data_IF_466270597253
#
_entry.id   IF_466270597253
#
_cell.length_a   1.000
_cell.length_b   1.000
_cell.length_c   1.000
_cell.angle_alpha   90.00
_cell.angle_beta   90.00
_cell.angle_gamma   90.00
#
_symmetry.space_group_name_H-M   'P 1'
#
loop_
_entity.id
_entity.type
_entity.pdbx_description
1 polymer ?
#
# COMPACT_ATOMS: atom_id res chain seq x y z
N UNK A 1 -13.91 11.25 18.74
CA UNK A 1 -13.34 11.72 17.15
C UNK A 1 -11.61 11.89 17.57
N UNK A 2 -11.47 11.14 16.72
CA UNK A 2 -9.34 10.86 16.88
C UNK A 2 -9.28 11.94 15.33
N UNK A 3 -8.57 13.12 15.89
CA UNK A 3 -8.16 13.95 15.02
C UNK A 3 -6.26 13.37 14.82
N UNK A 4 -6.14 12.54 13.88
CA UNK A 4 -5.15 12.47 13.14
C UNK A 4 -3.92 13.35 13.69
N UNK A 5 -3.73 13.84 14.68
CA UNK A 5 -2.16 15.02 14.62
C UNK A 5 -1.15 14.39 14.58
N UNK A 6 -0.04 15.10 14.04
CA UNK A 6 1.39 14.63 13.92
C UNK A 6 2.10 13.40 14.44
N UNK A 7 1.15 13.16 15.94
CA UNK A 7 1.83 12.38 16.99
C UNK A 7 1.75 11.09 16.89
N UNK A 8 1.13 10.64 16.17
CA UNK A 8 0.41 9.46 16.11
C UNK A 8 1.99 7.89 16.06
N UNK A 9 1.58 8.03 16.75
CA UNK A 9 2.46 6.06 16.91
C UNK A 9 1.76 5.22 16.15
N UNK A 10 3.12 4.52 14.93
CA UNK A 10 2.19 3.80 14.42
C UNK A 10 3.48 2.45 14.22
N UNK A 11 2.74 1.37 13.85
CA UNK A 11 3.72 0.18 13.37
C UNK A 11 3.31 -0.63 12.65
N UNK A 12 3.98 -0.61 11.85
CA UNK A 12 3.95 -2.03 10.42
C UNK A 12 3.81 -3.39 11.03
N UNK A 13 3.01 -4.14 11.41
CA UNK A 13 2.95 -5.25 11.51
C UNK A 13 3.13 -6.47 10.36
N UNK A 14 4.26 -6.86 10.35
CA UNK A 14 4.08 -8.55 8.97
C UNK A 14 3.49 -9.47 9.97
N UNK A 15 2.88 -10.12 8.81
CA UNK A 15 2.66 -11.65 9.04
C UNK A 15 2.99 -12.69 8.17
N UNK A 16 3.33 -14.09 8.53
CA UNK A 16 3.55 -15.18 7.42
C UNK A 16 2.15 -15.72 7.75
N UNK A 17 1.85 -15.94 6.25
CA UNK A 17 0.70 -16.58 5.58
C UNK A 17 1.04 -17.80 5.61
N UNK A 18 2.01 -19.05 6.17
CA UNK A 18 1.84 -20.27 6.60
C UNK A 18 2.09 -20.06 8.04
N UNK A 19 2.32 -19.30 8.75
CA UNK A 19 2.69 -19.44 10.10
C UNK A 19 1.76 -18.68 11.05
N UNK A 20 0.09 -18.99 11.47
CA UNK A 20 -0.34 -18.35 12.13
C UNK A 20 -0.51 -18.36 13.38
N UNK A 21 0.14 -19.20 14.18
CA UNK A 21 0.34 -19.46 15.24
C UNK A 21 1.91 -18.64 16.25
N UNK A 22 2.65 -18.15 15.16
CA UNK A 22 3.98 -17.16 15.62
C UNK A 22 2.96 -15.33 15.69
N UNK A 23 3.36 -15.04 16.69
CA UNK A 23 2.84 -13.51 17.28
C UNK A 23 3.54 -12.49 15.86
N UNK A 24 2.34 -11.71 15.87
CA UNK A 24 2.87 -10.50 14.93
C UNK A 24 3.82 -10.12 15.14
N UNK A 25 4.41 -9.91 14.64
CA UNK A 25 6.52 -9.46 14.36
C UNK A 25 5.94 -7.83 13.92
N UNK A 26 6.57 -7.03 15.15
CA UNK A 26 6.73 -5.37 14.23
C UNK A 26 8.05 -5.51 13.52
N UNK A 27 7.74 -5.25 12.13
CA UNK A 27 9.14 -5.07 10.80
C UNK A 27 9.45 -3.65 11.31
N UNK A 28 8.32 -2.47 11.35
CA UNK A 28 8.92 -0.82 10.99
C UNK A 28 7.59 -0.22 12.43
N UNK A 29 8.46 0.88 12.94
CA UNK A 29 7.25 2.10 13.21
C UNK A 29 8.15 3.11 13.30
N UNK A 30 6.82 4.44 13.47
CA UNK A 30 7.41 5.63 13.76
C UNK A 30 6.54 6.58 13.87
N UNK A 31 6.08 7.45 13.85
CA UNK A 31 5.26 8.76 13.89
C UNK A 31 4.42 9.34 12.56
N UNK A 32 2.99 9.79 12.63
CA UNK A 32 2.78 10.28 11.77
C UNK A 32 1.65 9.02 10.89
N UNK A 33 0.25 9.51 10.49
CA UNK A 33 -0.55 9.06 9.59
C UNK A 33 -0.06 8.73 8.21
N UNK A 34 0.57 9.35 7.74
CA UNK A 34 1.40 9.59 6.34
C UNK A 34 2.17 8.71 6.04
N UNK A 35 3.40 8.37 7.10
CA UNK A 35 4.48 8.28 7.53
C UNK A 35 4.05 6.59 7.32
N UNK A 36 2.98 5.98 8.21
CA UNK A 36 3.09 4.84 8.68
C UNK A 36 2.55 4.31 7.37
N UNK A 37 1.20 4.87 6.62
CA UNK A 37 0.35 4.63 5.14
C UNK A 37 1.54 4.72 3.83
N UNK A 38 2.79 5.40 3.96
CA UNK A 38 3.97 5.62 3.06
C UNK A 38 5.00 4.09 3.30
N UNK A 39 4.92 3.57 4.27
CA UNK A 39 5.38 2.53 4.88
C UNK A 39 4.76 1.15 4.28
N UNK A 40 3.75 1.34 4.65
CA UNK A 40 2.35 0.10 4.46
C UNK A 40 2.33 0.01 3.02
N UNK A 41 1.92 0.97 2.53
CA UNK A 41 2.21 0.75 0.78
C UNK A 41 3.85 0.02 -0.22
N UNK A 42 4.62 0.76 0.39
CA UNK A 42 5.80 0.48 0.13
C UNK A 42 6.29 -1.09 0.37
N UNK A 43 6.05 -1.18 1.64
CA UNK A 43 6.26 -2.97 1.94
C UNK A 43 4.99 -3.65 1.57
N UNK A 44 4.01 -3.21 1.08
CA UNK A 44 2.85 -4.50 0.04
C UNK A 44 3.16 -4.03 -0.97
N UNK A 45 4.12 -3.26 -1.69
CA UNK A 45 4.43 -3.40 -2.93
C UNK A 45 5.65 -4.10 -3.36
N UNK A 46 6.20 -3.72 -2.79
CA UNK A 46 7.66 -4.36 -2.82
C UNK A 46 7.90 -6.07 -1.95
N UNK A 47 7.04 -6.48 -1.23
CA UNK A 47 7.08 -7.78 -0.69
C UNK A 47 6.01 -8.14 -0.88
N UNK A 48 4.90 -7.85 -0.87
CA UNK A 48 3.23 -7.84 -0.05
C UNK A 48 2.80 -8.87 -2.15
N UNK A 49 3.19 -8.26 -2.94
CA UNK A 49 2.87 -8.85 -4.23
C UNK A 49 3.64 -9.28 -5.40
N UNK A 50 3.58 -10.30 -6.18
CA UNK A 50 4.51 -10.95 -6.83
C UNK A 50 4.50 -9.96 -8.53
N UNK A 51 5.25 -9.95 -9.39
CA UNK A 51 4.87 -9.63 -11.06
C UNK A 51 3.62 -10.08 -11.40
N UNK A 52 3.77 -11.09 -11.50
CA UNK A 52 2.29 -12.10 -11.99
C UNK A 52 1.02 -11.59 -11.18
N UNK A 53 0.66 -10.52 -10.16
CA UNK A 53 -0.47 -10.00 -10.04
C UNK A 53 -0.91 -11.05 -8.40
N UNK A 54 -0.18 -12.03 -8.30
CA UNK A 54 -0.12 -13.15 -6.66
C UNK A 54 -0.08 -12.41 -5.76
N UNK A 55 -0.59 -12.65 -4.78
CA UNK A 55 -0.08 -12.75 -3.60
C UNK A 55 1.35 -13.46 -3.05
N UNK A 56 2.15 -12.59 -2.27
CA UNK A 56 3.36 -13.62 -1.93
C UNK A 56 2.72 -13.94 -0.50
N UNK A 57 4.14 -14.20 0.41
CA UNK A 57 3.25 -15.66 1.82
C UNK A 57 3.48 -14.46 2.91
N UNK A 58 3.65 -13.13 2.55
CA UNK A 58 4.01 -11.83 4.03
C UNK A 58 3.01 -11.02 3.52
N UNK A 59 1.78 -10.48 4.37
CA UNK A 59 1.10 -9.82 4.63
C UNK A 59 1.73 -8.61 5.49
N UNK A 60 1.42 -7.25 5.21
CA UNK A 60 1.39 -5.97 5.74
C UNK A 60 0.26 -5.37 6.39
N UNK A 61 0.25 -5.22 7.83
CA UNK A 61 -0.83 -3.83 8.20
C UNK A 61 -0.38 -3.00 8.93
N UNK A 62 -0.87 -1.85 9.03
CA UNK A 62 -0.64 -0.93 9.90
C UNK A 62 -1.22 -0.43 10.93
N UNK A 63 -0.40 -0.58 12.22
CA UNK A 63 -1.32 -0.25 13.87
C UNK A 63 -0.79 1.01 13.76
N UNK A 64 -1.96 1.71 14.05
CA UNK A 64 -1.99 3.49 14.48
C UNK A 64 -3.13 3.62 15.35
N UNK A 65 -3.44 3.45 16.36
CA UNK A 65 -4.69 3.64 17.45
C UNK A 65 -5.83 2.72 16.72
N UNK A 66 -6.11 2.36 15.42
CA UNK A 66 -6.91 1.05 14.44
C UNK A 66 -5.78 0.31 13.62
N UNK A 67 -6.05 -0.95 12.80
CA UNK A 67 -5.86 -1.31 11.78
C UNK A 67 -6.29 -1.14 10.92
N UNK A 68 -5.05 -0.90 9.68
CA UNK A 68 -5.83 -0.64 8.30
C UNK A 68 -4.65 -1.59 7.14
N UNK A 69 -5.44 -2.24 6.26
CA UNK A 69 -4.69 -2.87 5.31
C UNK A 69 -5.25 -2.62 4.64
N UNK A 70 -4.34 -2.88 3.31
CA UNK A 70 -4.93 -2.99 1.96
C UNK A 70 -5.66 -3.67 0.91
N UNK A 71 -5.80 -4.76 1.57
CA UNK A 71 -6.84 -5.84 1.73
C UNK A 71 -6.05 -6.56 0.61
N UNK A 72 -5.20 -6.82 0.01
CA UNK A 72 -4.43 -7.74 -1.38
C UNK A 72 -5.28 -9.17 -1.44
N UNK A 73 -5.69 -9.56 -2.11
CA UNK A 73 -6.59 -10.87 -2.30
C UNK A 73 -5.21 -12.13 -2.74
N UNK A 74 -5.32 -13.17 -2.37
CA UNK A 74 -4.51 -14.40 -2.67
C UNK A 74 -4.13 -14.31 -4.60
N UNK A 75 -5.03 -14.09 -5.45
CA UNK A 75 -4.69 -13.74 -6.83
C UNK A 75 -5.76 -12.55 -7.32
N UNK A 76 -5.62 -11.79 -8.85
CA UNK A 76 -5.80 -11.22 -9.29
C UNK A 76 -5.68 -9.52 -8.95
N UNK A 77 -4.13 -9.39 -8.28
CA UNK A 77 -3.72 -7.90 -7.40
C UNK A 77 -2.92 -7.13 -9.16
N UNK A 78 -3.58 -6.89 -9.85
CA UNK A 78 -3.50 -6.52 -11.13
C UNK A 78 -3.36 -4.89 -10.65
N UNK A 79 -4.14 -4.02 -10.27
CA UNK A 79 -3.90 -2.60 -9.58
C UNK A 79 -2.30 -3.09 -9.24
N UNK A 80 -2.32 -4.22 -7.83
CA UNK A 80 -0.83 -3.88 -7.22
C UNK A 80 0.46 -4.06 -8.05
N UNK A 81 0.40 -4.92 -8.63
CA UNK A 81 1.26 -5.29 -9.69
C UNK A 81 1.70 -4.13 -10.99
N UNK A 82 0.45 -3.41 -11.26
CA UNK A 82 0.90 -2.38 -12.06
C UNK A 82 1.39 -1.39 -11.29
N UNK A 83 0.92 -1.12 -9.91
CA UNK A 83 1.76 0.36 -9.20
C UNK A 83 3.04 -0.39 -8.89
N UNK A 84 3.30 -1.37 -8.19
CA UNK A 84 4.36 -2.11 -8.05
C UNK A 84 5.56 -1.76 -9.56
N UNK A 85 4.81 -2.25 -10.93
CA UNK A 85 5.82 -1.55 -11.88
C UNK A 85 5.85 -0.50 -12.08
N UNK A 86 4.79 0.62 -12.11
CA UNK A 86 5.14 1.90 -12.33
C UNK A 86 6.25 2.69 -11.46
N UNK A 87 6.28 2.20 -9.62
CA UNK A 87 6.99 2.54 -8.89
C UNK A 87 8.55 2.63 -8.98
N UNK A 88 8.84 0.87 -8.90
CA UNK A 88 9.67 0.14 -8.95
C UNK A 88 10.38 0.10 -10.39
N UNK A 89 9.80 0.12 -11.45
CA UNK A 89 9.87 -0.06 -13.03
C UNK A 89 9.49 -1.90 -13.12
N UNK A 90 9.80 -1.84 -14.50
CA UNK A 90 9.52 -3.66 -14.63
C UNK A 90 10.35 -4.45 -14.23
N UNK A 91 10.41 -5.22 -13.64
CA UNK A 91 11.57 -6.56 -13.31
C UNK A 91 12.26 -6.30 -15.10
N UNK A 92 13.14 -7.06 -14.65
CA UNK A 92 14.07 -7.17 -15.69
C UNK A 92 13.16 -8.70 -16.37
N UNK A 93 13.86 -8.62 -17.78
CA UNK A 93 13.34 -10.61 -18.04
C UNK A 93 13.98 -11.45 -16.69
N UNK A 94 13.35 -12.00 -16.39
CA UNK A 94 13.01 -12.85 -15.20
C UNK A 94 14.30 -13.89 -15.36
N UNK A 95 15.38 -14.02 -14.76
CA UNK A 95 16.28 -14.99 -15.13
C UNK A 95 15.44 -15.63 -13.53
N UNK A 96 15.05 -17.64 -14.20
CA UNK A 96 14.13 -18.01 -13.21
C UNK A 96 15.03 -18.46 -11.86
N UNK A 97 14.65 -17.62 -10.94
CA UNK A 97 15.74 -17.65 -9.57
C UNK A 97 16.02 -16.20 -8.71
N UNK A 98 15.70 -15.11 -9.65
CA UNK A 98 16.40 -13.78 -9.14
C UNK A 98 15.51 -13.11 -8.68
N UNK A 99 15.78 -13.45 -7.06
CA UNK A 99 14.98 -12.73 -6.21
C UNK A 99 15.71 -11.10 -6.51
N UNK A 100 14.49 -10.03 -7.28
CA UNK A 100 15.08 -8.80 -6.92
C UNK A 100 15.46 -8.23 -6.06
N UNK A 101 17.25 -7.95 -6.15
CA UNK A 101 17.66 -7.86 -5.02
C UNK A 101 16.82 -6.99 -4.01
N UNK A 102 16.56 -7.14 -2.47
CA UNK A 102 16.35 -6.48 -2.34
C UNK A 102 16.80 -4.38 -1.61
N UNK A 103 17.81 -4.47 -1.68
CA UNK A 103 17.96 -3.40 -2.06
C UNK A 103 17.83 -2.13 -3.27
N UNK A 104 17.53 -3.05 -3.97
CA UNK A 104 16.85 -2.18 -5.53
C UNK A 104 15.92 -1.23 -5.41
N UNK A 105 15.29 -2.39 -5.11
CA UNK A 105 13.32 -1.94 -4.80
C UNK A 105 13.22 -0.78 -3.67
N UNK A 106 14.16 -0.90 -2.46
CA UNK A 106 14.08 -0.03 -1.01
C UNK A 106 14.77 1.10 -1.86
N UNK A 107 15.53 1.16 -2.66
CA UNK A 107 16.22 2.88 -3.19
C UNK A 107 15.17 3.66 -3.48
N UNK A 108 14.06 3.13 -4.18
CA UNK A 108 12.95 4.01 -4.42
C UNK A 108 12.24 4.87 -3.18
N UNK A 109 13.07 5.22 -2.39
CA UNK A 109 12.36 5.76 -1.21
C UNK A 109 11.64 7.27 -1.32
N UNK A 110 11.81 8.02 -2.56
CA UNK A 110 11.36 8.88 -3.11
C UNK A 110 10.55 8.99 -4.28
N UNK A 111 9.92 7.68 -4.52
CA UNK A 111 8.64 7.90 -5.69
C UNK A 111 7.78 8.76 -5.65
N UNK A 112 7.45 9.91 -6.54
CA UNK A 112 6.46 10.71 -6.47
C UNK A 112 4.97 10.20 -6.30
N UNK A 113 4.77 8.81 -6.96
CA UNK A 113 3.68 7.86 -7.07
C UNK A 113 3.08 7.63 -6.23
N UNK A 114 4.23 7.22 -5.04
CA UNK A 114 3.72 6.46 -3.96
C UNK A 114 3.40 7.42 -2.98
N UNK A 115 4.16 8.83 -2.81
CA UNK A 115 3.79 9.93 -2.11
C UNK A 115 2.08 10.70 -2.36
N UNK A 116 1.59 10.20 -3.85
CA UNK A 116 0.28 10.73 -4.43
C UNK A 116 -0.15 9.58 -4.05
N UNK A 117 -0.27 8.55 -3.63
CA UNK A 117 -0.83 7.56 -3.16
C UNK A 117 -1.12 7.56 -1.83
N UNK A 118 0.00 7.89 -1.46
CA UNK A 118 -0.19 7.40 0.35
C UNK A 118 -1.54 8.83 0.91
N UNK A 119 -0.99 10.01 0.25
CA UNK A 119 -1.75 11.38 0.81
C UNK A 119 -3.68 10.92 0.12
N UNK A 120 -3.35 10.14 -1.25
CA UNK A 120 -4.76 10.25 -1.50
C UNK A 120 -5.54 9.30 -0.40
N UNK A 121 -4.72 8.08 -0.02
CA UNK A 121 -5.42 7.36 1.30
C UNK A 121 -5.50 8.32 2.37
N UNK A 122 -4.69 8.88 2.79
CA UNK A 122 -4.69 9.63 3.98
C UNK A 122 -6.20 10.70 3.70
N UNK A 123 -6.61 11.29 2.75
CA UNK A 123 -7.33 12.22 2.64
C UNK A 123 -9.05 11.01 2.68
N UNK A 124 -8.97 9.92 1.98
CA UNK A 124 -9.78 8.81 1.86
C UNK A 124 -10.49 8.60 3.70
N UNK A 125 -9.58 8.22 4.16
CA UNK A 125 -9.75 7.94 5.70
C UNK A 125 -10.30 8.81 5.95
N UNK A 126 -10.00 10.25 6.28
CA UNK A 126 -10.38 11.20 6.88
C UNK A 126 -11.91 11.86 6.14
N UNK A 127 -12.23 11.36 5.18
CA UNK A 127 -13.83 11.63 4.37
C UNK A 127 -14.58 10.40 5.10
N UNK A 128 -14.16 8.83 5.58
CA UNK A 128 -14.84 7.60 5.99
C UNK A 128 -15.26 8.19 7.11
N UNK A 129 -14.33 8.83 8.23
CA UNK A 129 -14.48 8.95 9.60
C UNK A 129 -15.45 10.36 9.69
N UNK A 130 -16.05 11.46 8.16
CA UNK A 130 -16.66 12.66 8.67
C UNK A 130 -18.22 12.00 8.05
N UNK A 131 -18.53 10.64 8.05
CA UNK A 131 -19.74 10.08 7.53
C UNK A 131 -20.41 9.97 6.83
N UNK A 132 -19.87 10.90 5.42
CA UNK A 132 -20.14 11.86 4.43
C UNK A 132 -21.08 11.01 3.30
N UNK A 133 -22.97 10.74 3.68
CA UNK A 133 -24.13 10.16 3.30
C UNK A 133 -23.55 9.97 1.67
N UNK A 134 -23.36 8.76 1.03
CA UNK A 134 -23.41 8.60 0.04
C UNK A 134 -21.67 7.88 -0.11
N UNK A 135 -20.87 7.97 0.28
CA UNK A 135 -19.59 6.93 0.29
C UNK A 135 -19.78 6.00 0.37
N UNK A 136 -20.00 5.04 -0.65
CA UNK A 136 -20.57 3.59 -0.44
C UNK A 136 -18.83 2.28 0.30
N UNK A 137 -19.37 1.37 1.00
CA UNK A 137 -18.94 -0.31 0.78
C UNK A 137 -17.39 -0.15 0.68
N UNK A 138 -16.57 0.47 -0.11
CA UNK A 138 -14.86 0.40 -0.94
C UNK A 138 -14.19 1.19 0.06
N UNK A 139 -13.23 0.67 0.83
CA UNK A 139 -12.23 1.19 1.52
C UNK A 139 -11.70 2.17 0.85
N UNK A 140 -11.26 3.21 1.63
CA UNK A 140 -10.02 3.92 0.96
C UNK A 140 -8.83 3.28 -0.27
N UNK A 141 -8.55 2.22 0.35
CA UNK A 141 -7.47 1.46 -0.45
C UNK A 141 -8.07 1.06 -1.71
N UNK A 142 -9.72 0.25 -1.34
CA UNK A 142 -10.00 -0.20 -2.50
C UNK A 142 -10.71 1.07 -4.04
N UNK A 143 -10.64 1.86 -3.27
CA UNK A 143 -11.02 3.28 -4.16
C UNK A 143 -9.72 3.71 -5.22
N UNK A 144 -8.84 3.64 -4.36
CA UNK A 144 -7.54 3.80 -4.62
C UNK A 144 -6.90 2.73 -5.73
N UNK A 145 -7.49 1.36 -5.91
CA UNK A 145 -7.34 0.09 -6.98
C UNK A 145 -8.13 0.73 -8.04
N UNK A 146 -9.85 0.84 -8.13
CA UNK A 146 -10.50 1.33 -8.76
C UNK A 146 -9.68 2.27 -9.90
N UNK A 147 -9.16 3.62 -9.32
CA UNK A 147 -8.55 4.32 -9.86
C UNK A 147 -7.15 4.07 -10.78
N UNK A 148 -6.25 2.97 -10.36
CA UNK A 148 -5.16 2.26 -10.49
C UNK A 148 -5.61 1.93 -11.85
N UNK A 149 -6.68 0.98 -12.23
CA UNK A 149 -7.42 0.03 -13.08
C UNK A 149 -8.18 0.90 -14.11
N UNK A 150 -8.32 1.67 -14.15
CA UNK A 150 -9.32 3.00 -14.86
C UNK A 150 -7.96 3.65 -15.72
N UNK A 151 -6.51 4.18 -15.17
CA UNK A 151 -5.85 4.19 -15.52
C UNK A 151 -4.05 3.75 -16.35
N UNK A 152 -4.15 4.34 -17.41
CA UNK A 152 -2.90 3.32 -18.69
C UNK A 152 -1.68 3.70 -17.92
N UNK A 153 -1.06 4.95 -17.91
CA UNK A 153 -0.19 5.40 -17.22
C UNK A 153 0.09 6.25 -15.60
N UNK A 154 1.21 6.81 -15.15
CA UNK A 154 1.15 7.24 -13.79
C UNK A 154 0.56 8.80 -13.73
N UNK A 155 0.97 9.12 -14.60
CA UNK A 155 1.11 10.39 -14.56
C UNK A 155 -1.06 10.64 -14.60
N UNK A 156 -1.58 10.27 -15.43
CA UNK A 156 -3.57 10.11 -15.71
C UNK A 156 -3.87 9.73 -14.08
N UNK A 157 -2.86 8.44 -13.52
CA UNK A 157 -3.31 8.15 -11.73
C UNK A 157 -3.17 9.16 -11.10
N UNK A 158 -2.19 10.25 -11.43
CA UNK A 158 -1.58 11.00 -10.26
C UNK A 158 -3.12 12.24 -10.57
N UNK A 159 -3.31 12.51 -11.47
CA UNK A 159 -4.13 13.96 -11.52
C UNK A 159 -5.93 12.73 -10.87
N UNK A 160 -6.05 12.15 -11.18
CA UNK A 160 -6.85 11.36 -10.71
C UNK A 160 -7.08 11.07 -9.39
N UNK A 161 -5.72 10.78 -8.00
CA UNK A 161 -5.93 10.76 -6.81
C UNK A 161 -5.40 12.17 -6.50
N UNK A 162 -5.36 13.17 -7.07
CA UNK A 162 -5.63 14.51 -6.35
C UNK A 162 -6.49 15.01 -6.59
N UNK A 163 -8.01 14.13 -7.50
CA UNK A 163 -9.25 14.71 -7.57
C UNK A 163 -9.91 14.27 -6.55
N UNK A 164 -9.46 12.78 -5.89
CA UNK A 164 -10.53 12.64 -4.18
C UNK A 164 -10.37 12.96 -3.16
#
# INVERSE_FOLDING_TARGET
MRVFAGDLEWEIIAGDTFDRESPPTVDARGTGLQAGLRELWRRTLSEGIRDSSSKTFTDFELWCGEQVSLGVQPSDNTAYAKLRSWIYGKPGPFEPGGVADRGELLACEDAPLLESITRAHERLLALEERGVAGWQAASAAGRIRACVDACDDPSALVAMLEAL
#
